data_IF_771543594054
#
_entry.id   IF_771543594054
#
_cell.length_a   1.000
_cell.length_b   1.000
_cell.length_c   1.000
_cell.angle_alpha   90.00
_cell.angle_beta   90.00
_cell.angle_gamma   90.00
#
_symmetry.space_group_name_H-M   'P 1'
#
loop_
_entity.id
_entity.type
_entity.pdbx_description
1 polymer ?
#
# COMPACT_ATOMS: atom_id res chain seq x y z
N UNK A 1 -45.44 69.58 26.72
CA UNK A 1 -45.54 68.08 27.47
C UNK A 1 -45.39 67.24 26.41
N UNK A 2 -44.01 66.58 27.05
CA UNK A 2 -43.24 65.68 25.85
C UNK A 2 -43.98 64.65 25.64
N UNK A 3 -44.48 63.86 24.39
CA UNK A 3 -44.82 62.53 24.70
C UNK A 3 -43.68 61.65 24.11
N UNK A 4 -43.80 60.65 24.62
CA UNK A 4 -42.88 59.07 25.47
C UNK A 4 -43.53 58.04 24.39
N UNK A 5 -43.12 57.63 23.25
CA UNK A 5 -43.23 56.70 22.66
C UNK A 5 -42.55 55.58 22.99
N UNK A 6 -42.92 54.34 23.47
CA UNK A 6 -42.55 53.12 24.28
C UNK A 6 -41.98 52.43 22.91
N UNK A 7 -40.91 52.20 22.77
CA UNK A 7 -40.54 51.02 21.85
C UNK A 7 -40.52 49.51 22.02
N UNK A 8 -41.60 48.57 21.88
CA UNK A 8 -41.36 47.42 21.98
C UNK A 8 -40.06 46.46 21.17
N UNK A 9 -38.90 45.99 21.92
CA UNK A 9 -37.67 45.15 21.47
C UNK A 9 -38.24 44.03 21.39
N UNK A 10 -38.23 43.45 19.77
CA UNK A 10 -38.79 41.88 19.47
C UNK A 10 -37.63 41.57 19.81
N UNK A 11 -37.08 40.56 20.45
CA UNK A 11 -36.03 39.51 20.35
C UNK A 11 -36.03 38.59 19.61
N UNK A 12 -35.38 38.30 18.61
CA UNK A 12 -34.96 37.76 17.41
C UNK A 12 -34.18 36.44 18.01
N UNK A 13 -34.74 35.40 18.47
CA UNK A 13 -33.85 34.36 18.77
C UNK A 13 -32.93 33.89 17.32
N UNK A 14 -31.57 33.95 17.74
CA UNK A 14 -30.93 33.13 16.70
C UNK A 14 -30.65 31.62 17.26
N UNK A 15 -31.54 30.76 16.37
CA UNK A 15 -31.57 29.78 15.96
C UNK A 15 -30.03 28.82 15.36
N UNK A 16 -29.08 28.64 16.28
CA UNK A 16 -27.13 28.53 15.97
C UNK A 16 -28.26 26.95 15.29
N UNK A 17 -27.40 26.34 13.97
CA UNK A 17 -27.16 25.15 13.72
C UNK A 17 -26.59 24.36 14.71
N UNK A 18 -26.92 23.32 14.99
CA UNK A 18 -26.70 22.05 15.82
C UNK A 18 -25.39 21.31 15.14
N UNK A 19 -24.20 21.48 15.86
CA UNK A 19 -23.52 20.56 15.26
C UNK A 19 -23.62 19.48 15.18
N UNK A 20 -23.40 18.88 13.77
CA UNK A 20 -23.12 17.43 13.50
C UNK A 20 -22.25 16.68 14.24
N UNK A 21 -22.75 15.13 14.67
CA UNK A 21 -22.33 14.44 16.10
C UNK A 21 -21.13 14.30 15.10
N UNK A 22 -19.83 14.79 15.96
CA UNK A 22 -18.56 14.06 15.49
C UNK A 22 -18.71 12.85 15.58
N UNK A 23 -18.86 12.29 13.94
CA UNK A 23 -18.54 10.97 13.82
C UNK A 23 -17.21 10.23 14.35
N UNK A 24 -17.14 9.40 15.06
CA UNK A 24 -16.30 8.99 16.20
C UNK A 24 -15.50 7.55 14.93
N UNK A 25 -14.29 8.74 14.89
CA UNK A 25 -13.06 8.29 13.53
C UNK A 25 -13.24 6.75 13.80
N UNK A 26 -12.80 5.97 12.53
CA UNK A 26 -13.49 4.35 12.32
C UNK A 26 -12.25 4.04 12.72
N UNK A 27 -11.52 2.93 13.63
CA UNK A 27 -10.22 2.70 13.78
C UNK A 27 -9.63 2.08 12.54
N UNK A 28 -8.00 2.25 12.80
CA UNK A 28 -7.42 1.74 11.61
C UNK A 28 -7.57 -0.05 12.26
N UNK A 29 -8.11 -1.32 11.16
CA UNK A 29 -7.79 -2.43 11.66
C UNK A 29 -6.82 -3.47 10.29
N UNK A 30 -6.20 -2.80 9.38
CA UNK A 30 -5.33 -2.90 8.89
C UNK A 30 -3.97 -2.15 9.28
N UNK A 31 -3.38 -2.73 10.26
CA UNK A 31 -1.95 -1.86 10.59
C UNK A 31 -0.41 -2.88 9.71
N UNK A 32 -0.49 -2.11 8.55
CA UNK A 32 0.10 -3.18 7.54
C UNK A 32 1.65 -2.75 7.44
N UNK A 33 2.31 -3.88 6.78
CA UNK A 33 3.90 -3.88 7.02
C UNK A 33 4.31 -4.20 5.34
N UNK A 34 4.64 -3.37 3.94
CA UNK A 34 5.07 -4.50 2.93
C UNK A 34 6.32 -4.77 3.52
N UNK A 35 6.53 -6.55 3.29
CA UNK A 35 8.27 -6.45 4.02
C UNK A 35 8.83 -7.47 3.41
N UNK A 36 8.55 -7.52 1.47
CA UNK A 36 9.36 -8.31 1.03
C UNK A 36 10.65 -8.59 0.42
N UNK A 37 11.23 -7.49 0.80
CA UNK A 37 12.60 -7.46 0.73
C UNK A 37 13.51 -8.56 1.94
N UNK A 38 12.73 -8.59 3.00
CA UNK A 38 13.03 -9.11 4.38
C UNK A 38 13.45 -10.53 4.22
N UNK A 39 13.14 -11.29 3.71
CA UNK A 39 12.97 -12.92 3.45
C UNK A 39 14.63 -12.93 2.75
N UNK A 40 14.97 -11.79 2.21
CA UNK A 40 16.32 -12.28 1.37
C UNK A 40 17.45 -11.64 2.00
N UNK A 41 17.25 -10.12 2.64
CA UNK A 41 18.12 -9.49 3.90
C UNK A 41 18.49 -10.93 4.70
N UNK A 42 16.99 -11.74 5.57
CA UNK A 42 17.80 -13.02 6.35
C UNK A 42 18.27 -13.54 5.83
N UNK A 43 18.33 -14.36 4.43
CA UNK A 43 18.96 -15.41 4.24
C UNK A 43 20.48 -14.83 3.83
N UNK A 44 20.57 -13.62 3.52
CA UNK A 44 21.90 -13.05 3.46
C UNK A 44 22.74 -12.20 5.26
N UNK A 45 21.68 -13.20 6.28
CA UNK A 45 22.46 -12.94 7.68
C UNK A 45 22.21 -11.20 8.09
N UNK A 46 21.17 -10.77 7.92
CA UNK A 46 20.56 -9.45 8.27
C UNK A 46 19.72 -9.52 9.74
N UNK A 47 20.43 -8.88 10.41
CA UNK A 47 20.02 -8.81 12.18
C UNK A 47 18.76 -7.54 11.91
N UNK A 48 18.50 -7.58 13.28
CA UNK A 48 17.12 -6.72 13.33
C UNK A 48 17.04 -6.69 14.80
N UNK A 49 17.00 -5.34 15.71
CA UNK A 49 16.87 -5.22 16.94
C UNK A 49 16.01 -4.31 17.56
N UNK A 50 15.30 -4.95 18.77
CA UNK A 50 14.37 -3.85 19.18
C UNK A 50 14.48 -2.51 19.58
N UNK A 51 13.64 -1.39 20.12
CA UNK A 51 13.86 -0.59 20.66
C UNK A 51 15.09 -0.55 21.88
N UNK A 52 14.62 -1.96 22.73
CA UNK A 52 15.97 -2.39 23.92
C UNK A 52 16.96 -2.62 23.44
N UNK A 53 17.59 -2.60 22.13
CA UNK A 53 18.73 -3.63 21.60
C UNK A 53 18.65 -4.94 21.72
N UNK A 54 17.80 -5.39 21.89
CA UNK A 54 17.50 -7.23 22.00
C UNK A 54 16.96 -7.90 20.64
N UNK A 55 18.24 -8.70 20.01
CA UNK A 55 18.17 -9.30 18.47
C UNK A 55 16.95 -10.44 18.64
N UNK A 56 15.90 -9.91 17.72
CA UNK A 56 14.65 -10.60 17.23
C UNK A 56 14.12 -11.00 16.13
N UNK A 57 13.26 -11.75 15.77
CA UNK A 57 12.56 -11.70 14.31
C UNK A 57 12.17 -10.28 13.76
N UNK A 58 12.70 -9.72 12.63
CA UNK A 58 11.54 -8.35 12.02
C UNK A 58 10.44 -8.55 12.28
N UNK A 59 9.36 -9.73 12.31
CA UNK A 59 8.33 -9.75 12.42
C UNK A 59 7.78 -9.53 13.60
N UNK A 60 8.50 -10.13 14.52
CA UNK A 60 8.03 -9.82 16.09
C UNK A 60 8.09 -8.91 16.65
N UNK A 61 9.28 -8.34 16.30
CA UNK A 61 9.64 -6.70 16.43
C UNK A 61 8.30 -5.75 16.12
N UNK A 62 8.37 -5.83 14.46
CA UNK A 62 7.09 -5.05 13.76
C UNK A 62 6.11 -5.15 14.92
N UNK A 63 5.10 -6.57 14.78
CA UNK A 63 4.58 -6.95 15.59
C UNK A 63 3.83 -5.96 17.03
N UNK A 64 5.53 -6.23 17.47
CA UNK A 64 5.60 -5.34 19.08
C UNK A 64 5.25 -3.86 19.28
N UNK A 65 5.50 -3.01 17.77
CA UNK A 65 5.03 -2.22 17.70
C UNK A 65 3.82 -1.83 16.59
N UNK A 66 3.03 -2.60 16.65
CA UNK A 66 1.81 -2.55 15.91
C UNK A 66 1.12 -3.24 14.81
N UNK A 67 2.14 -3.97 14.30
CA UNK A 67 1.88 -4.74 13.15
C UNK A 67 0.90 -5.65 12.97
N UNK A 68 -0.04 -5.74 12.17
CA UNK A 68 -1.30 -7.11 12.15
C UNK A 68 -1.48 -7.56 10.94
N UNK A 69 -0.69 -7.06 9.91
CA UNK A 69 -0.94 -7.23 8.52
C UNK A 69 0.66 -7.31 7.72
N UNK A 70 0.46 -8.08 7.16
CA UNK A 70 1.66 -7.93 6.10
C UNK A 70 2.06 -8.07 4.83
N UNK A 71 2.06 -7.40 3.77
CA UNK A 71 2.05 -7.03 2.70
C UNK A 71 3.33 -8.10 1.92
N UNK A 72 3.52 -8.93 0.78
CA UNK A 72 4.50 -9.58 0.46
C UNK A 72 3.68 -9.03 -1.32
N UNK A 73 4.89 -8.56 -2.39
CA UNK A 73 4.56 -8.60 -3.62
C UNK A 73 5.28 -9.67 -4.32
N UNK A 74 4.19 -10.06 -5.10
CA UNK A 74 4.69 -10.93 -6.11
C UNK A 74 4.63 -11.13 -7.78
N UNK A 75 6.23 -11.36 -7.98
CA UNK A 75 6.58 -11.11 -9.50
C UNK A 75 6.35 -12.41 -10.16
N UNK A 76 6.16 -12.93 -11.56
CA UNK A 76 5.81 -13.88 -12.40
C UNK A 76 6.97 -14.94 -12.29
N UNK A 77 8.17 -14.31 -13.18
CA UNK A 77 9.12 -14.74 -12.90
C UNK A 77 10.47 -13.88 -12.76
N UNK A 78 10.70 -13.70 -11.73
CA UNK A 78 11.69 -12.34 -11.41
C UNK A 78 13.80 -13.19 -11.32
N UNK A 79 14.35 -12.52 -12.08
CA UNK A 79 15.50 -13.26 -12.33
C UNK A 79 16.42 -13.16 -10.95
N UNK A 80 15.91 -12.61 -10.14
CA UNK A 80 16.55 -12.35 -8.65
C UNK A 80 16.62 -14.09 -7.85
N UNK A 81 15.07 -14.73 -8.46
CA UNK A 81 14.85 -15.84 -7.35
C UNK A 81 14.24 -15.55 -6.28
N UNK A 82 13.80 -14.31 -5.71
CA UNK A 82 12.98 -13.90 -4.56
C UNK A 82 11.89 -12.96 -5.00
N UNK A 83 10.87 -12.84 -4.39
CA UNK A 83 9.40 -11.98 -4.42
C UNK A 83 8.45 -13.22 -5.73
N UNK A 84 9.22 -14.14 -5.70
CA UNK A 84 7.89 -15.29 -6.61
C UNK A 84 7.35 -16.17 -6.34
N UNK A 85 6.39 -17.10 -6.81
CA UNK A 85 5.37 -17.89 -5.89
C UNK A 85 6.00 -18.50 -5.00
N UNK A 86 7.27 -19.33 -5.25
CA UNK A 86 7.81 -20.22 -4.32
C UNK A 86 8.46 -19.52 -2.86
N UNK A 87 8.88 -18.36 -2.95
CA UNK A 87 9.43 -17.88 -2.00
C UNK A 87 8.33 -16.75 -1.33
N UNK A 88 7.12 -16.68 -2.02
CA UNK A 88 5.91 -16.05 -1.27
C UNK A 88 5.17 -17.11 -0.44
N UNK A 89 5.25 -18.30 -1.14
CA UNK A 89 4.66 -19.23 -0.28
C UNK A 89 5.55 -19.96 1.11
N UNK A 90 6.74 -20.04 0.90
CA UNK A 90 7.75 -20.47 2.01
C UNK A 90 7.77 -19.12 2.84
N UNK A 91 7.44 -17.67 2.71
CA UNK A 91 7.58 -16.46 3.58
C UNK A 91 6.35 -16.49 4.49
N UNK A 92 4.82 -16.66 3.94
CA UNK A 92 3.63 -16.47 3.88
C UNK A 92 3.56 -17.34 5.46
N UNK A 93 4.21 -19.13 5.24
CA UNK A 93 4.80 -19.78 6.47
C UNK A 93 4.47 -19.05 7.48
N UNK A 94 5.92 -18.28 7.39
CA UNK A 94 6.14 -17.39 8.85
C UNK A 94 5.10 -16.35 9.09
N UNK A 95 4.91 -15.70 8.30
CA UNK A 95 3.71 -14.60 8.53
C UNK A 95 2.61 -15.15 9.08
N UNK A 96 2.16 -15.92 8.92
CA UNK A 96 0.65 -16.64 8.98
C UNK A 96 1.40 -17.58 10.88
N UNK A 97 2.07 -18.00 10.99
CA UNK A 97 2.51 -18.86 11.87
C UNK A 97 2.91 -17.99 13.31
N UNK A 98 3.08 -16.38 12.81
CA UNK A 98 3.61 -15.46 13.75
C UNK A 98 1.78 -14.33 14.27
N UNK A 99 0.83 -15.02 13.52
CA UNK A 99 -0.63 -15.11 13.70
C UNK A 99 -1.08 -13.68 13.02
N UNK A 100 0.34 -12.56 12.07
CA UNK A 100 -0.26 -12.15 11.44
C UNK A 100 -0.83 -12.11 9.54
N UNK A 101 -2.16 -11.09 9.46
CA UNK A 101 -2.40 -11.39 7.93
C UNK A 101 -1.94 -11.32 7.20
N UNK A 102 -1.84 -11.52 6.66
CA UNK A 102 -1.50 -11.74 4.55
C UNK A 102 -2.10 -11.16 3.48
N UNK A 103 -1.56 -9.78 2.79
CA UNK A 103 -1.88 -9.71 1.64
C UNK A 103 -0.78 -9.76 0.29
N UNK A 104 -1.80 -10.50 -0.12
CA UNK A 104 -0.60 -11.11 -1.39
C UNK A 104 -0.63 -10.04 -2.62
N UNK A 105 0.36 -9.22 -3.21
CA UNK A 105 0.19 -8.60 -4.10
C UNK A 105 0.83 -8.30 -5.48
N UNK A 106 -0.31 -8.42 -6.40
CA UNK A 106 0.66 -9.15 -7.44
C UNK A 106 0.57 -8.30 -8.62
N UNK A 107 2.17 -7.96 -8.90
CA UNK A 107 2.13 -6.76 -9.88
C UNK A 107 2.03 -7.43 -10.88
N UNK A 108 1.85 -8.56 -11.83
CA UNK A 108 1.70 -9.00 -12.60
C UNK A 108 2.71 -8.30 -13.78
N UNK A 109 3.93 -9.05 -13.26
CA UNK A 109 5.25 -8.73 -14.09
C UNK A 109 6.51 -9.66 -13.39
N UNK A 110 7.14 -9.74 -14.42
CA UNK A 110 8.91 -9.96 -13.87
C UNK A 110 9.53 -9.33 -13.29
N UNK A 111 9.32 -8.22 -12.88
CA UNK A 111 10.01 -6.68 -11.96
C UNK A 111 9.22 -5.85 -11.86
N UNK A 112 9.63 -4.77 -11.37
CA UNK A 112 8.76 -3.77 -10.91
C UNK A 112 7.65 -3.54 -11.20
N UNK A 113 6.43 -2.67 -10.78
CA UNK A 113 5.46 -2.46 -11.73
C UNK A 113 4.58 -1.41 -10.94
N UNK A 114 4.55 0.02 -11.95
CA UNK A 114 4.45 1.71 -11.06
C UNK A 114 3.79 2.41 -12.10
N UNK A 115 3.48 3.46 -12.37
CA UNK A 115 2.41 4.20 -13.23
C UNK A 115 3.48 4.22 -14.22
N UNK A 116 4.61 4.11 -14.49
CA UNK A 116 5.44 4.67 -15.11
C UNK A 116 5.88 2.87 -16.15
N UNK A 117 5.77 2.11 -15.54
CA UNK A 117 5.83 0.49 -15.94
C UNK A 117 4.98 -0.58 -15.70
N UNK A 118 4.89 -1.37 -16.44
CA UNK A 118 3.45 -2.40 -16.37
C UNK A 118 3.81 -3.36 -17.24
N UNK A 119 5.20 -3.85 -17.18
CA UNK A 119 5.48 -4.36 -18.32
C UNK A 119 4.84 -6.13 -18.35
N UNK A 120 4.33 -7.10 -19.50
CA UNK A 120 4.23 -7.88 -19.71
C UNK A 120 5.25 -8.68 -19.30
N UNK A 121 5.45 -9.88 -18.11
CA UNK A 121 6.28 -10.90 -18.08
C UNK A 121 6.62 -11.60 -19.06
N UNK A 122 7.47 -12.04 -19.23
CA UNK A 122 8.61 -12.80 -20.48
C UNK A 122 7.91 -13.85 -20.93
N UNK A 123 6.94 -14.68 -20.38
CA UNK A 123 5.87 -15.62 -20.50
C UNK A 123 5.18 -15.18 -21.18
N UNK A 124 4.57 -14.26 -21.07
CA UNK A 124 3.28 -13.45 -21.61
C UNK A 124 3.50 -12.26 -22.87
N UNK A 125 4.82 -12.02 -22.97
CA UNK A 125 5.07 -11.09 -24.16
C UNK A 125 4.11 -10.86 -25.56
N UNK A 126 3.87 -12.18 -25.86
CA UNK A 126 3.38 -12.35 -27.30
C UNK A 126 1.77 -12.39 -26.71
N UNK A 127 1.09 -12.47 -25.61
CA UNK A 127 -0.02 -12.66 -25.43
C UNK A 127 -0.99 -11.81 -25.85
N UNK A 128 -2.15 -11.49 -26.34
CA UNK A 128 -2.52 -10.40 -26.29
C UNK A 128 -3.87 -10.71 -25.61
N UNK A 129 -4.70 -9.79 -25.71
CA UNK A 129 -6.24 -9.01 -24.26
C UNK A 129 -6.47 -10.50 -23.94
N UNK A 130 -7.06 -11.34 -25.03
CA UNK A 130 -7.75 -12.36 -24.25
C UNK A 130 -7.51 -13.61 -23.75
N UNK A 131 -5.78 -14.08 -24.20
CA UNK A 131 -5.05 -14.89 -23.04
C UNK A 131 -4.39 -14.36 -22.32
N UNK A 132 -3.86 -12.60 -22.10
CA UNK A 132 -3.76 -12.59 -20.82
C UNK A 132 -5.10 -12.34 -19.57
N UNK A 133 -6.17 -12.53 -20.00
CA UNK A 133 -7.05 -12.50 -19.32
C UNK A 133 -7.54 -14.10 -18.48
N UNK A 134 -6.91 -14.67 -19.34
CA UNK A 134 -7.09 -16.23 -18.87
C UNK A 134 -5.71 -16.56 -18.42
N UNK A 135 -4.61 -15.87 -18.15
CA UNK A 135 -2.92 -15.60 -17.69
C UNK A 135 -3.20 -15.24 -16.36
N UNK A 136 -3.78 -13.91 -16.38
CA UNK A 136 -4.19 -13.49 -14.81
C UNK A 136 -5.24 -13.74 -14.34
N UNK A 137 -6.51 -14.94 -14.29
CA UNK A 137 -6.74 -15.45 -13.75
C UNK A 137 -6.42 -16.61 -13.21
N UNK A 138 -5.50 -17.71 -14.22
CA UNK A 138 -4.75 -18.57 -13.70
C UNK A 138 -3.68 -18.54 -12.64
N UNK A 139 -3.12 -17.55 -13.12
CA UNK A 139 -1.26 -17.00 -11.81
C UNK A 139 -1.92 -16.74 -10.83
N UNK A 140 -3.46 -15.84 -11.05
CA UNK A 140 -3.84 -15.71 -9.36
C UNK A 140 -4.63 -16.77 -8.66
N UNK A 141 -5.19 -17.79 -9.30
CA UNK A 141 -5.76 -18.77 -8.88
C UNK A 141 -4.58 -19.58 -8.38
N UNK A 142 -3.89 -20.13 -8.94
CA UNK A 142 -3.02 -20.94 -8.27
C UNK A 142 -1.56 -20.21 -7.64
N UNK A 143 -1.81 -18.79 -7.45
CA UNK A 143 -0.73 -18.48 -5.66
C UNK A 143 -2.26 -18.74 -5.28
N UNK A 144 -3.47 -18.50 -5.21
CA UNK A 144 -3.45 -18.71 -3.94
C UNK A 144 -3.94 -19.52 -3.46
N UNK A 145 -4.40 -20.47 -4.18
CA UNK A 145 -5.35 -21.78 -4.13
C UNK A 145 -3.76 -22.51 -3.35
N UNK A 146 -2.51 -22.26 -3.89
CA UNK A 146 -1.56 -23.06 -3.44
C UNK A 146 -1.19 -22.07 -1.71
N UNK A 147 -1.61 -21.31 -1.23
CA UNK A 147 -1.38 -20.76 -0.64
C UNK A 147 -2.70 -21.43 0.36
N UNK A 148 -3.45 -21.37 0.12
CA UNK A 148 -5.01 -22.50 0.97
C UNK A 148 -4.77 -23.23 1.64
N UNK A 149 -3.79 -24.18 0.30
CA UNK A 149 -3.79 -25.70 0.58
C UNK A 149 -2.37 -26.06 1.15
N UNK A 150 -1.82 -25.02 1.65
CA UNK A 150 -1.07 -25.11 3.03
C UNK A 150 -1.24 -24.51 3.82
N UNK A 151 -2.57 -24.26 4.06
CA UNK A 151 -3.26 -23.50 5.76
C UNK A 151 -2.61 -21.54 5.55
N UNK A 152 -2.09 -21.37 4.40
CA UNK A 152 -1.68 -20.01 4.61
C UNK A 152 -2.79 -18.90 3.71
N UNK A 153 -4.24 -19.03 3.48
CA UNK A 153 -4.94 -18.34 2.85
C UNK A 153 -4.80 -17.23 3.06
N UNK A 154 -4.51 -16.12 1.83
CA UNK A 154 -4.18 -14.70 1.88
C UNK A 154 -5.80 -14.14 3.14
N UNK A 155 -5.77 -13.29 3.58
CA UNK A 155 -6.69 -12.44 3.95
C UNK A 155 -7.16 -11.14 3.10
N UNK A 156 -5.96 -10.92 2.35
CA UNK A 156 -6.44 -9.92 1.14
C UNK A 156 -5.22 -10.68 -0.23
N UNK A 157 -5.69 -9.95 -1.33
CA UNK A 157 -4.84 -9.88 -2.52
C UNK A 157 -5.34 -8.54 -3.09
N UNK A 158 -4.32 -8.12 -4.16
CA UNK A 158 -4.28 -7.00 -4.97
C UNK A 158 -3.83 -7.31 -5.99
N UNK A 159 -5.04 -6.74 -6.73
CA UNK A 159 -4.55 -7.11 -8.18
C UNK A 159 -3.95 -5.94 -9.20
N UNK A 160 -2.76 -6.25 -9.58
CA UNK A 160 -2.03 -5.44 -9.93
C UNK A 160 -1.67 -4.36 -9.18
N UNK A 161 -0.17 -3.67 -9.01
CA UNK A 161 0.43 -2.50 -8.31
C UNK A 161 0.28 -0.97 -8.71
N UNK A 162 -0.05 -0.50 -8.81
CA UNK A 162 -0.35 1.19 -8.99
C UNK A 162 -0.51 1.13 -9.83
N UNK A 163 -1.78 0.49 -10.55
CA UNK A 163 -2.19 0.43 -11.94
C UNK A 163 -2.83 1.48 -12.74
N UNK A 164 -2.39 3.03 -12.18
CA UNK A 164 -2.68 4.31 -12.46
C UNK A 164 -3.37 4.17 -13.62
N UNK A 165 -2.76 4.14 -15.30
CA UNK A 165 -3.33 3.83 -16.38
C UNK A 165 -3.45 2.18 -17.27
N UNK A 166 -3.46 1.36 -16.05
CA UNK A 166 -3.52 -0.10 -16.45
C UNK A 166 -1.93 -1.00 -15.85
N UNK A 167 -2.57 -2.32 -16.51
CA UNK A 167 -1.80 -3.08 -16.62
C UNK A 167 -1.63 -4.00 -17.65
N UNK A 168 -0.25 -5.30 -17.70
CA UNK A 168 0.27 -5.64 -18.53
C UNK A 168 -0.11 -4.63 -20.23
N UNK A 169 0.86 -3.67 -20.05
CA UNK A 169 1.31 -3.12 -21.61
C UNK A 169 1.50 -3.90 -22.72
N UNK A 170 1.18 -3.20 -24.09
CA UNK A 170 0.06 -2.38 -24.30
C UNK A 170 -1.25 -2.65 -23.64
N UNK A 171 -1.46 -3.90 -23.79
CA UNK A 171 -2.92 -4.58 -23.99
C UNK A 171 -3.90 -4.22 -23.26
N UNK A 172 -3.41 -4.30 -21.77
CA UNK A 172 -3.97 -3.70 -20.67
C UNK A 172 -4.09 -2.56 -20.39
N UNK A 173 -3.48 -1.63 -21.00
CA UNK A 173 -3.33 0.13 -21.06
C UNK A 173 -4.28 0.62 -20.91
N UNK A 174 -4.81 1.60 -20.50
CA UNK A 174 -5.77 2.68 -20.73
C UNK A 174 -5.60 3.77 -21.79
N UNK A 175 -5.97 3.31 -22.89
CA UNK A 175 -5.83 4.73 -23.91
C UNK A 175 -6.89 5.38 -24.54
N UNK A 176 -7.28 6.60 -24.74
CA UNK A 176 -8.01 7.15 -24.82
C UNK A 176 -9.42 7.18 -24.31
N UNK A 177 -9.52 7.03 -22.89
CA UNK A 177 -10.14 6.89 -21.74
C UNK A 177 -11.12 5.19 -21.88
N UNK A 178 -10.38 4.15 -22.68
CA UNK A 178 -11.16 3.04 -22.54
C UNK A 178 -10.82 1.86 -21.77
N UNK A 179 -11.47 2.13 -20.74
CA UNK A 179 -10.89 0.98 -19.51
C UNK A 179 -11.61 -0.34 -19.98
N UNK A 180 -11.87 -0.83 -21.44
CA UNK A 180 -12.22 -2.37 -21.89
C UNK A 180 -11.11 -3.61 -21.55
N UNK A 181 -9.62 -2.84 -21.81
CA UNK A 181 -8.87 -4.11 -21.69
C UNK A 181 -8.58 -4.31 -20.17
N UNK A 182 -8.73 -3.48 -19.53
CA UNK A 182 -8.21 -3.85 -18.26
C UNK A 182 -9.55 -3.79 -17.35
N UNK A 183 -10.38 -4.13 -17.45
CA UNK A 183 -11.36 -4.06 -17.15
C UNK A 183 -11.91 -5.97 -17.25
N UNK A 184 -10.92 -6.15 -18.16
CA UNK A 184 -10.93 -7.92 -18.46
C UNK A 184 -10.45 -8.37 -17.39
N UNK A 185 -8.85 -7.95 -17.56
CA UNK A 185 -7.49 -8.35 -16.54
C UNK A 185 -8.29 -8.40 -15.16
N UNK A 186 -8.87 -6.93 -14.62
CA UNK A 186 -9.32 -6.56 -12.90
C UNK A 186 -10.29 -7.92 -12.89
N UNK A 187 -11.36 -8.44 -13.87
CA UNK A 187 -12.37 -9.20 -13.40
C UNK A 187 -12.09 -10.77 -13.28
N UNK A 188 -10.59 -10.97 -14.37
CA UNK A 188 -10.03 -12.45 -14.46
C UNK A 188 -9.62 -12.14 -12.71
N UNK A 189 -8.59 -11.55 -12.67
CA UNK A 189 -8.25 -11.46 -10.80
C UNK A 189 -8.86 -11.70 -9.61
N UNK A 190 -10.26 -10.80 -9.74
CA UNK A 190 -11.27 -10.69 -9.06
C UNK A 190 -11.77 -12.05 -8.82
N UNK A 191 -12.18 -12.49 -10.30
CA UNK A 191 -12.84 -14.18 -9.77
C UNK A 191 -12.20 -15.38 -9.64
N UNK A 192 -10.90 -14.96 -10.38
CA UNK A 192 -9.75 -16.19 -9.55
C UNK A 192 -9.95 -16.55 -8.23
N UNK A 193 -9.14 -14.65 -7.40
CA UNK A 193 -9.55 -14.98 -5.86
C UNK A 193 -10.78 -15.48 -5.71
N UNK A 194 -11.81 -15.21 -5.61
CA UNK A 194 -13.32 -15.58 -5.42
C UNK A 194 -13.33 -17.13 -5.74
N UNK A 195 -12.82 -17.72 -6.63
CA UNK A 195 -13.22 -19.05 -6.72
C UNK A 195 -11.76 -19.81 -5.63
N UNK A 196 -10.76 -19.04 -5.51
CA UNK A 196 -9.78 -19.49 -4.67
C UNK A 196 -10.46 -20.09 -3.54
N UNK A 197 -10.84 -18.51 -2.25
CA UNK A 197 -11.39 -18.27 -1.40
C UNK A 197 -12.61 -17.41 -1.38
N UNK A 198 -14.16 -17.37 -1.52
CA UNK A 198 -14.98 -16.58 -1.53
C UNK A 198 -14.33 -15.04 -0.59
N UNK A 199 -13.74 -15.34 0.81
CA UNK A 199 -14.13 -14.40 2.20
C UNK A 199 -12.57 -13.37 1.63
N UNK A 200 -11.53 -13.95 0.89
CA UNK A 200 -10.57 -13.49 0.62
C UNK A 200 -10.75 -12.03 -0.31
N UNK A 201 -10.04 -10.95 0.73
CA UNK A 201 -10.62 -9.56 -0.41
C UNK A 201 -9.91 -9.07 -1.47
N UNK A 202 -10.33 -8.72 -2.24
CA UNK A 202 -9.97 -7.98 -3.39
C UNK A 202 -9.56 -6.58 -3.37
N UNK A 203 -8.01 -5.93 -3.63
CA UNK A 203 -7.96 -4.59 -3.74
C UNK A 203 -7.43 -4.53 -4.98
N UNK A 204 -7.49 -3.01 -5.36
CA UNK A 204 -7.08 -2.58 -6.94
C UNK A 204 -6.54 -1.37 -6.01
N UNK A 205 -5.04 -0.85 -6.53
CA UNK A 205 -4.53 -0.12 -6.28
C UNK A 205 -4.16 0.92 -7.11
N UNK A 206 -4.13 2.23 -6.70
CA UNK A 206 -3.52 3.47 -7.71
C UNK A 206 -2.83 4.28 -7.01
N UNK A 207 -1.80 5.03 -7.35
CA UNK A 207 -1.22 5.81 -6.76
C UNK A 207 -1.82 7.33 -6.90
N UNK A 208 -2.88 7.46 -6.81
CA UNK A 208 -3.59 8.69 -6.63
C UNK A 208 -3.95 9.52 -5.57
N UNK A 209 -3.74 9.46 -4.41
CA UNK A 209 -3.85 9.98 -3.31
C UNK A 209 -3.61 11.72 -3.38
N UNK A 210 -3.00 12.14 -4.62
CA UNK A 210 -2.91 13.34 -4.57
C UNK A 210 -3.84 14.26 -5.11
N UNK A 211 -4.71 13.56 -6.24
CA UNK A 211 -5.92 14.20 -6.77
C UNK A 211 -7.17 13.13 -6.63
N UNK A 212 -8.13 13.88 -6.50
CA UNK A 212 -9.60 13.76 -6.48
C UNK A 212 -9.87 13.21 -8.21
N UNK A 213 -9.39 14.04 -8.86
CA UNK A 213 -9.79 13.97 -10.12
C UNK A 213 -9.04 12.50 -11.03
N UNK A 214 -7.90 12.70 -10.23
CA UNK A 214 -7.09 11.25 -10.87
C UNK A 214 -7.80 10.08 -10.40
N UNK A 215 -7.70 9.91 -9.06
CA UNK A 215 -8.42 8.73 -8.46
C UNK A 215 -9.92 8.41 -9.35
N UNK A 216 -10.61 9.47 -9.13
CA UNK A 216 -12.47 9.23 -10.04
C UNK A 216 -12.27 8.88 -11.32
N UNK A 217 -11.02 9.42 -12.29
CA UNK A 217 -11.29 9.08 -13.68
C UNK A 217 -10.68 7.66 -13.69
N UNK A 218 -9.56 7.03 -12.81
CA UNK A 218 -9.27 5.73 -12.44
C UNK A 218 -10.61 4.57 -12.33
N UNK A 219 -10.99 4.83 -11.17
CA UNK A 219 -12.29 4.25 -10.51
C UNK A 219 -13.67 4.34 -10.96
N UNK A 220 -13.90 5.67 -11.43
CA UNK A 220 -15.07 5.37 -12.27
C UNK A 220 -14.93 4.49 -13.48
N UNK A 221 -13.87 4.88 -14.27
CA UNK A 221 -13.65 4.25 -15.53
C UNK A 221 -13.40 2.85 -15.11
N UNK A 222 -13.29 2.02 -14.36
CA UNK A 222 -13.71 0.55 -14.04
C UNK A 222 -15.06 0.24 -13.48
N UNK A 223 -15.59 0.90 -12.60
CA UNK A 223 -16.90 0.92 -12.57
C UNK A 223 -17.95 0.92 -13.35
N UNK A 224 -17.20 1.74 -14.40
CA UNK A 224 -18.43 2.02 -15.64
C UNK A 224 -18.48 0.16 -16.69
N UNK A 225 -17.49 0.11 -16.03
CA UNK A 225 -17.19 -1.68 -16.93
C UNK A 225 -17.32 -2.65 -16.28
N UNK A 226 -18.41 -2.51 -15.06
CA UNK A 226 -18.43 -3.85 -14.18
C UNK A 226 -17.57 -3.84 -13.60
N UNK A 227 -16.13 -3.70 -13.26
CA UNK A 227 -15.46 -4.07 -12.28
C UNK A 227 -16.26 -4.03 -10.97
N UNK A 228 -15.86 -5.66 -10.33
CA UNK A 228 -16.08 -5.24 -8.90
C UNK A 228 -14.56 -5.65 -7.84
N UNK A 229 -14.44 -4.81 -6.76
CA UNK A 229 -13.54 -4.94 -5.96
C UNK A 229 -14.22 -4.64 -4.54
N UNK A 230 -13.29 -5.28 -3.40
CA UNK A 230 -13.82 -5.52 -1.89
C UNK A 230 -12.97 -3.98 -1.09
N UNK A 231 -12.12 -3.54 -1.64
CA UNK A 231 -11.15 -2.31 -1.19
C UNK A 231 -10.90 -1.67 -1.80
N UNK A 232 -10.58 -0.33 -2.04
CA UNK A 232 -10.12 0.35 -2.77
C UNK A 232 -8.73 0.85 -1.96
N UNK A 233 -7.72 0.97 -2.88
CA UNK A 233 -6.14 1.40 -2.21
C UNK A 233 -5.22 2.35 -2.71
N UNK A 234 -4.87 2.92 -2.36
CA UNK A 234 -4.18 4.45 -2.60
C UNK A 234 -2.76 4.11 -2.01
N UNK A 235 -1.33 4.45 -3.37
CA UNK A 235 -0.40 4.85 -2.38
C UNK A 235 -0.25 6.74 -1.93
N UNK A 236 0.29 6.78 -0.90
CA UNK A 236 0.56 7.72 -0.25
C UNK A 236 2.25 7.98 0.39
N UNK A 237 2.83 8.75 -0.67
CA UNK A 237 3.95 9.47 -0.30
C UNK A 237 4.08 11.12 0.02
N UNK A 238 4.25 11.66 0.64
CA UNK A 238 3.92 13.39 0.70
C UNK A 238 4.85 13.88 0.09
N UNK A 239 6.05 13.28 -0.50
CA UNK A 239 7.01 14.06 -1.12
C UNK A 239 6.79 13.93 -2.61
N UNK A 240 5.95 13.69 -3.14
CA UNK A 240 5.06 13.14 -4.29
C UNK A 240 3.48 13.67 -4.64
N UNK A 241 2.75 13.18 -3.55
CA UNK A 241 1.56 12.53 -3.57
C UNK A 241 0.48 14.05 -2.80
N UNK A 242 1.19 14.87 -2.77
CA UNK A 242 0.56 16.60 -2.25
C UNK A 242 0.51 16.50 -0.71
N UNK A 243 -0.54 17.38 -0.04
CA UNK A 243 -0.85 17.40 1.39
C UNK A 243 -1.25 16.39 2.14
N UNK A 244 -1.37 16.19 3.45
CA UNK A 244 -2.42 15.44 4.11
C UNK A 244 -3.83 15.48 4.14
N UNK A 245 -4.41 17.48 3.74
CA UNK A 245 -5.81 17.69 3.53
C UNK A 245 -5.87 17.09 2.07
N UNK A 246 -5.00 16.38 0.76
CA UNK A 246 -5.05 15.88 0.01
C UNK A 246 -5.93 14.62 0.07
N UNK A 247 -4.83 13.66 0.67
CA UNK A 247 -4.77 12.69 1.22
C UNK A 247 -5.95 12.08 1.96
N UNK A 248 -6.81 13.09 2.83
CA UNK A 248 -7.82 13.11 3.74
C UNK A 248 -9.07 13.21 2.10
N UNK A 249 -9.18 14.42 1.40
CA UNK A 249 -9.91 14.56 0.41
C UNK A 249 -10.12 13.48 0.01
N UNK A 250 -9.33 12.85 -0.58
CA UNK A 250 -9.14 11.48 -2.06
C UNK A 250 -9.62 10.60 -1.30
N UNK A 251 -9.17 10.30 0.16
CA UNK A 251 -9.92 8.82 0.90
C UNK A 251 -11.56 9.08 1.40
N UNK A 252 -11.80 10.38 1.70
CA UNK A 252 -13.03 10.78 2.34
C UNK A 252 -13.89 10.59 0.70
N UNK A 253 -13.60 10.96 -0.47
CA UNK A 253 -14.26 10.95 -2.01
C UNK A 253 -14.39 9.55 -2.20
N UNK A 254 -13.59 8.85 -2.56
CA UNK A 254 -13.57 7.19 -3.02
C UNK A 254 -13.99 6.48 -2.28
N UNK A 255 -14.22 6.60 -1.04
CA UNK A 255 -14.75 6.04 -0.03
C UNK A 255 -16.04 6.21 -0.22
N UNK A 256 -16.88 7.20 0.41
CA UNK A 256 -17.99 8.17 0.17
C UNK A 256 -18.93 7.21 -1.29
N UNK A 257 -17.94 7.60 -2.48
CA UNK A 257 -18.19 7.94 -3.66
C UNK A 257 -18.63 6.06 -4.22
N UNK A 258 -17.53 5.13 -4.17
CA UNK A 258 -17.61 3.92 -3.99
C UNK A 258 -18.54 2.76 -3.22
N UNK A 259 -18.79 2.98 -1.79
CA UNK A 259 -18.84 2.67 -1.12
C UNK A 259 -18.14 1.30 -0.55
N UNK A 260 -16.87 1.48 -1.09
CA UNK A 260 -16.12 0.75 -0.64
C UNK A 260 -15.05 0.92 0.64
N UNK A 261 -14.33 0.18 1.40
CA UNK A 261 -13.50 0.44 2.50
C UNK A 261 -12.38 0.82 1.60
N UNK A 262 -11.32 2.17 2.34
CA UNK A 262 -9.93 2.48 2.02
C UNK A 262 -8.60 1.95 2.31
N UNK A 263 -7.61 1.88 1.75
CA UNK A 263 -6.87 1.47 2.29
C UNK A 263 -5.43 2.71 1.76
N UNK A 264 -4.45 2.92 2.66
CA UNK A 264 -3.52 3.68 2.64
C UNK A 264 -2.21 2.29 1.97
N UNK A 265 -1.93 1.73 0.98
CA UNK A 265 -1.33 0.16 0.19
C UNK A 265 0.04 1.04 0.83
N UNK A 266 0.43 1.93 0.48
CA UNK A 266 1.94 2.20 0.55
C UNK A 266 2.18 3.22 1.13
N UNK A 267 2.93 3.55 1.74
CA UNK A 267 3.27 5.34 2.62
C UNK A 267 4.99 4.70 3.07
N UNK A 268 5.88 5.85 3.07
CA UNK A 268 6.97 6.06 3.97
C UNK A 268 7.38 7.00 4.39
N UNK A 269 8.56 7.04 4.63
CA UNK A 269 9.09 8.84 5.13
C UNK A 269 10.98 8.45 5.40
N UNK A 270 11.66 9.19 4.94
CA UNK A 270 12.83 8.83 5.05
C UNK A 270 13.42 9.58 6.70
N UNK A 271 14.27 8.67 7.38
CA UNK A 271 14.96 9.21 9.19
C UNK A 271 16.06 10.23 8.52
N UNK A 272 16.54 10.14 7.19
CA UNK A 272 17.99 10.46 6.53
C UNK A 272 17.62 11.02 5.69
N UNK A 273 18.49 11.77 5.33
CA UNK A 273 18.97 12.00 3.87
C UNK A 273 20.58 11.63 3.45
N UNK A 274 21.16 10.77 3.96
CA UNK A 274 22.17 9.91 4.16
C UNK A 274 21.91 8.93 3.05
N UNK A 275 23.44 7.83 2.94
CA UNK A 275 23.01 7.20 1.99
C UNK A 275 24.01 6.11 2.53
N UNK A 276 23.35 4.72 2.67
CA UNK A 276 23.84 3.48 3.31
C UNK A 276 25.25 2.85 2.39
N UNK A 277 24.53 2.73 1.40
CA UNK A 277 25.64 2.09 0.15
C UNK A 277 25.96 2.73 -1.10
N UNK A 278 26.57 2.32 -1.87
CA UNK A 278 26.71 2.76 -3.26
C UNK A 278 25.53 3.64 -4.02
N UNK A 279 24.38 3.02 -3.85
CA UNK A 279 23.69 3.23 -4.77
C UNK A 279 22.65 4.61 -3.92
N UNK A 280 22.09 5.04 -4.23
CA UNK A 280 21.68 6.65 -4.43
C UNK A 280 20.38 6.12 -3.84
N UNK A 281 19.50 6.65 -2.81
CA UNK A 281 18.61 6.71 -2.46
C UNK A 281 17.26 7.58 -3.31
N UNK A 282 16.53 6.88 -3.50
CA UNK A 282 15.41 7.29 -4.30
C UNK A 282 14.34 8.84 -3.62
N UNK A 283 14.52 8.98 -2.76
CA UNK A 283 14.22 10.09 -1.82
C UNK A 283 15.48 10.44 -0.95
N UNK A 284 15.44 11.82 -0.77
CA UNK A 284 16.40 12.91 -0.30
C UNK A 284 16.00 13.61 0.21
N UNK A 285 14.67 13.99 0.37
CA UNK A 285 13.97 15.53 0.54
C UNK A 285 12.52 15.13 1.75
N UNK A 286 12.29 15.75 2.54
CA UNK A 286 11.21 15.63 3.18
C UNK A 286 10.45 16.48 2.99
N UNK A 287 8.89 16.14 3.71
CA UNK A 287 7.79 16.85 3.73
C UNK A 287 7.85 17.90 4.92
N UNK A 288 6.98 19.32 4.45
CA UNK A 288 7.26 20.63 5.15
C UNK A 288 6.70 20.08 6.78
N UNK A 289 7.20 20.22 8.20
CA UNK A 289 6.65 19.93 8.99
C UNK A 289 7.20 18.78 10.02
N UNK A 290 8.19 18.22 8.80
CA UNK A 290 8.62 16.29 9.37
C UNK A 290 10.42 16.88 9.15
N UNK A 291 10.88 16.50 10.02
CA UNK A 291 12.65 16.73 9.83
C UNK A 291 13.06 15.49 9.28
N UNK A 292 13.71 15.30 8.38
CA UNK A 292 14.54 14.34 8.35
C UNK A 292 15.34 13.47 9.59
N UNK A 293 14.54 12.95 10.51
CA UNK A 293 15.17 12.58 11.80
C UNK A 293 13.78 10.83 11.88
N UNK A 294 14.56 10.69 13.06
CA UNK A 294 13.74 9.31 13.52
C UNK A 294 12.30 10.13 14.01
N UNK A 295 12.43 11.03 15.19
CA UNK A 295 11.55 11.64 15.42
C UNK A 295 10.61 11.99 14.23
N UNK A 296 11.16 12.62 13.54
CA UNK A 296 10.18 13.11 12.07
C UNK A 296 9.51 11.68 11.58
N UNK A 297 10.41 10.96 11.45
CA UNK A 297 9.81 10.18 10.50
C UNK A 297 8.73 9.41 11.26
N UNK A 298 9.12 9.15 12.57
CA UNK A 298 7.42 8.76 13.56
C UNK A 298 6.37 9.64 13.36
N UNK A 299 6.53 10.76 13.51
CA UNK A 299 5.70 12.14 13.79
C UNK A 299 5.01 12.08 11.91
N UNK A 300 5.38 11.62 10.96
CA UNK A 300 4.82 11.62 9.48
C UNK A 300 3.99 10.67 9.45
N UNK A 301 4.53 9.46 10.04
CA UNK A 301 4.07 8.21 9.88
C UNK A 301 2.34 7.74 10.88
N UNK A 302 2.92 8.70 11.32
CA UNK A 302 1.75 9.18 12.84
C UNK A 302 0.53 9.93 12.15
N UNK A 303 1.29 10.92 11.92
CA UNK A 303 -0.01 11.91 10.94
C UNK A 303 -0.38 11.36 10.06
N UNK A 304 0.17 10.66 8.94
CA UNK A 304 -0.95 9.90 7.76
C UNK A 304 -1.80 8.98 8.31
N UNK A 305 -1.52 8.05 9.51
CA UNK A 305 -3.01 7.11 10.15
C UNK A 305 -3.64 7.90 10.60
N UNK A 306 -3.64 9.05 11.61
CA UNK A 306 -4.25 10.28 11.79
C UNK A 306 -5.48 10.74 10.42
N UNK A 307 -4.63 11.13 9.56
CA UNK A 307 -5.08 11.70 8.21
C UNK A 307 -6.19 10.58 7.83
N UNK A 308 -5.80 9.31 7.62
CA UNK A 308 -6.23 8.32 6.89
C UNK A 308 -7.85 7.87 7.73
N UNK A 309 -7.15 7.72 9.62
CA UNK A 309 -8.41 7.09 10.56
C UNK A 309 -9.61 8.34 10.20
N UNK A 310 -8.92 9.63 10.17
CA UNK A 310 -10.50 10.54 10.34
C UNK A 310 -10.80 10.77 9.04
N UNK A 311 -10.35 10.60 7.64
CA UNK A 311 -10.92 10.05 6.24
C UNK A 311 -11.67 8.83 6.36
N UNK A 312 -11.55 8.03 7.51
CA UNK A 312 -12.44 6.83 7.83
C UNK A 312 -11.67 5.07 6.57
N UNK A 313 -10.35 5.83 6.20
CA UNK A 313 -9.65 4.51 5.83
C UNK A 313 -9.81 3.61 6.87
N UNK A 314 -9.48 2.01 6.54
CA UNK A 314 -9.66 1.04 7.13
C UNK A 314 -7.98 0.73 7.71
N UNK A 315 -6.94 1.05 6.76
CA UNK A 315 -5.84 0.57 6.83
C UNK A 315 -4.56 1.25 6.26
N UNK A 316 -3.52 1.52 7.00
CA UNK A 316 -2.25 2.19 6.25
C UNK A 316 -1.15 1.00 6.30
N UNK A 317 -0.36 0.94 5.13
CA UNK A 317 0.58 -0.15 5.13
C UNK A 317 1.96 0.67 4.75
N UNK A 318 2.91 0.47 5.51
CA UNK A 318 4.38 1.23 5.29
C UNK A 318 5.00 0.43 4.48
N UNK A 319 5.48 0.98 3.42
CA UNK A 319 6.55 0.53 2.63
C UNK A 319 8.02 -0.07 2.92
N UNK A 320 8.16 -1.38 2.65
CA UNK A 320 9.53 -1.93 3.02
C UNK A 320 10.25 -1.05 4.02
N UNK A 321 9.41 -1.13 5.65
CA UNK A 321 10.12 -0.62 6.88
C UNK A 321 11.49 -1.48 7.30
N UNK A 322 11.70 -2.85 6.74
CA UNK A 322 12.82 -3.69 6.73
C UNK A 322 14.02 -3.56 6.25
N UNK A 323 14.10 -2.72 4.66
CA UNK A 323 14.49 -2.39 4.08
C UNK A 323 16.06 -1.56 4.24
N UNK A 324 16.84 -2.19 5.32
CA UNK A 324 17.99 -1.64 4.90
C UNK A 324 19.25 -2.19 4.49
N UNK A 325 20.03 -1.25 4.25
CA UNK A 325 21.33 -1.60 3.30
C UNK A 325 22.10 -2.98 3.62
N UNK A 326 21.52 -3.88 2.88
CA UNK A 326 22.61 -5.66 3.22
C UNK A 326 22.95 -5.87 2.01
N UNK A 327 24.58 -6.17 1.61
CA UNK A 327 25.44 -6.54 0.96
C UNK A 327 24.02 -7.37 -0.02
N UNK A 328 24.03 -7.48 -1.51
CA UNK A 328 23.26 -8.15 -2.07
C UNK A 328 21.96 -8.51 -1.79
N UNK A 329 21.33 -7.63 -1.12
CA UNK A 329 19.66 -7.65 -1.24
C UNK A 329 19.14 -6.10 -1.93
N UNK A 330 19.42 -5.66 -3.37
CA UNK A 330 19.85 -4.60 -3.70
C UNK A 330 18.57 -4.56 -4.74
N UNK A 331 17.87 -3.26 -4.86
CA UNK A 331 16.64 -2.89 -5.77
C UNK A 331 16.53 -3.44 -6.94
N UNK A 332 17.66 -4.11 -7.79
CA UNK A 332 17.10 -4.15 -9.13
C UNK A 332 17.29 -5.44 -9.41
N UNK A 333 16.02 -6.52 -9.52
CA UNK A 333 15.90 -8.06 -9.87
C UNK A 333 16.93 -8.80 -10.57
N UNK A 334 17.12 -7.99 -11.54
CA UNK A 334 18.17 -8.55 -12.64
C UNK A 334 19.67 -8.36 -12.56
N UNK A 335 19.78 -7.32 -11.33
CA UNK A 335 21.55 -7.33 -10.76
C UNK A 335 21.19 -6.90 -9.09
N UNK A 336 20.74 -8.23 -8.59
CA UNK A 336 20.39 -7.57 -7.04
C UNK A 336 21.47 -7.94 -6.09
N UNK A 337 22.58 -8.74 -6.39
CA UNK A 337 24.02 -8.38 -5.72
C UNK A 337 24.62 -7.36 -6.27
N UNK A 338 25.05 -6.80 -7.53
CA UNK A 338 25.49 -5.75 -7.68
C UNK A 338 24.73 -4.14 -7.85
N UNK A 339 23.16 -4.27 -7.23
CA UNK A 339 22.87 -3.29 -6.89
C UNK A 339 22.55 -3.22 -5.23
N UNK A 340 22.71 -1.96 -5.05
CA UNK A 340 21.93 -1.69 -2.96
C UNK A 340 20.80 -1.64 -3.11
N UNK A 341 20.71 -0.65 -2.00
CA UNK A 341 19.64 -0.45 -1.60
C UNK A 341 19.05 0.83 -1.89
N UNK A 342 17.95 0.98 -2.77
CA UNK A 342 17.84 2.62 -3.18
C UNK A 342 16.62 3.20 -1.89
N UNK A 343 15.81 2.79 -0.78
CA UNK A 343 15.27 3.10 -0.07
C UNK A 343 15.87 3.05 1.70
N UNK A 344 17.27 2.79 1.76
CA UNK A 344 17.97 2.47 3.22
C UNK A 344 18.03 3.38 4.33
N UNK A 345 17.56 4.43 3.69
CA UNK A 345 16.97 5.76 4.52
C UNK A 345 15.32 5.65 4.83
N UNK A 346 14.64 5.49 4.15
CA UNK A 346 13.19 5.11 4.86
C UNK A 346 12.55 4.19 5.46
N UNK A 347 13.88 2.64 5.60
CA UNK A 347 12.96 1.91 6.48
C UNK A 347 12.68 2.48 8.15
N UNK A 348 12.28 2.01 9.03
CA UNK A 348 12.52 1.51 10.54
C UNK A 348 12.87 0.95 11.21
N UNK A 349 14.16 0.68 10.38
CA UNK A 349 15.48 0.21 11.24
C UNK A 349 16.90 0.83 10.58
N UNK A 350 17.58 1.27 11.90
CA UNK A 350 18.71 1.84 11.25
C UNK A 350 19.29 0.97 10.27
N UNK A 351 21.12 1.47 9.83
CA UNK A 351 21.61 0.55 8.95
C UNK A 351 22.39 -0.14 9.97
N UNK A 352 22.03 -0.53 11.04
CA UNK A 352 22.57 -1.12 11.75
C UNK A 352 21.63 -2.50 12.49
N UNK A 353 20.28 -2.35 11.85
CA UNK A 353 19.43 -3.45 12.10
C UNK A 353 18.26 -2.47 13.21
N UNK A 354 18.56 -1.30 14.13
CA UNK A 354 18.01 -1.16 15.10
C UNK A 354 16.83 -0.52 14.94
N UNK A 355 15.37 -0.60 15.45
CA UNK A 355 14.06 -0.26 15.10
C UNK A 355 14.01 1.10 15.96
N UNK A 356 13.59 2.37 14.81
CA UNK A 356 13.17 3.85 15.22
C UNK A 356 12.03 3.28 16.32
N UNK A 357 11.89 4.23 17.75
CA UNK A 357 11.27 3.92 18.84
C UNK A 357 10.23 4.66 18.77
N UNK A 358 9.89 5.63 17.32
CA UNK A 358 9.15 6.89 17.87
C UNK A 358 7.72 5.62 16.37
N UNK A 359 8.34 5.08 15.78
CA UNK A 359 7.43 4.40 14.56
C UNK A 359 6.44 3.75 15.22
N UNK A 360 5.19 3.76 15.49
CA UNK A 360 4.43 2.65 15.82
C UNK A 360 2.99 2.76 15.11
N UNK A 361 2.54 1.44 14.85
CA UNK A 361 1.15 1.23 14.14
C UNK A 361 0.15 1.66 14.99
N UNK A 362 -0.71 2.34 14.92
CA UNK A 362 -2.01 2.54 15.83
C UNK A 362 -3.23 2.32 15.33
N UNK A 363 -3.86 1.67 15.76
CA UNK A 363 -5.71 1.89 15.71
C UNK A 363 -6.19 2.94 15.54
#
# INVERSE_FOLDING_TARGET
MKKILAALVVCAAAVLPAAQPAHAATPLTMLGADVSSVQRALDLGARYYDASGAQRDPLDILKGVGVNYVRLRIWNNPISGYNNKAKVLQYARTVKAKGLKLLVDFHFSDTWADPGKQYKPAAWSNHGIGQLQADVYGYTYDVCASLKAQGTTPDSVQIGNEINVGMLWNDGKVVNNDFTNLSLLLKAGYNATKACNPGTQVIIHTADADSDANARWFYDGIAAKGVSWDITGLSYYCMCHGTLSNLYNVISDVRSRYGRPVIVAETAYPFTAGNADSTGNSVTSGCSGYGLTWEGQGAEFAAVQNTARNAGAVGVFYWEPTWYAVPGNGWDPANINGSGDGWDNMAVFNWTGHLNPNVRWTP
#
